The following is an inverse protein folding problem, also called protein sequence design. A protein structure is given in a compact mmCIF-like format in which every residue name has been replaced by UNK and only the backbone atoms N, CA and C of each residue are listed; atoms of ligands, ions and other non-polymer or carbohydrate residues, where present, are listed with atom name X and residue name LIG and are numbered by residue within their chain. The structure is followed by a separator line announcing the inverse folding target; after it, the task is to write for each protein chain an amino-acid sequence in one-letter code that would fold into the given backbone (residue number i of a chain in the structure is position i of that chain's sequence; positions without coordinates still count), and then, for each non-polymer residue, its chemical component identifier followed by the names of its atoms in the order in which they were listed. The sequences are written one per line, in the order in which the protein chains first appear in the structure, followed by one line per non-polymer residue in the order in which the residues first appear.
data_IF_726797795814
#
_entry.id   IF_726797795814
#
_cell.length_a   1.000
_cell.length_b   1.000
_cell.length_c   1.000
_cell.angle_alpha   90.00
_cell.angle_beta   90.00
_cell.angle_gamma   90.00
#
_symmetry.space_group_name_H-M   'P 1'
#
loop_
_entity.id
_entity.type
_entity.pdbx_description
1 polymer ?
#
# COMPACT_ATOMS: atom_id res chain seq x y z
N UNK A 1 -6.35 30.06 64.95
CA UNK A 1 -5.50 30.14 64.16
C UNK A 1 -6.07 29.11 62.87
N UNK A 2 -6.48 29.90 61.54
CA UNK A 2 -7.30 29.26 60.24
C UNK A 2 -5.65 28.56 59.47
N UNK A 3 -5.94 27.37 59.20
CA UNK A 3 -5.19 26.74 58.30
C UNK A 3 -5.81 26.65 57.08
N UNK A 4 -5.17 27.90 55.93
CA UNK A 4 -5.44 27.66 54.84
C UNK A 4 -4.91 26.88 53.81
N UNK A 5 -5.73 25.84 53.04
CA UNK A 5 -5.74 24.99 51.97
C UNK A 5 -5.41 25.29 50.82
N UNK A 6 -4.05 25.24 50.43
CA UNK A 6 -3.70 25.57 49.05
C UNK A 6 -3.85 24.25 48.37
N UNK A 7 -5.03 24.63 47.42
CA UNK A 7 -5.36 23.51 46.17
C UNK A 7 -4.52 23.92 45.08
N UNK A 8 -3.39 23.24 44.93
CA UNK A 8 -2.80 23.57 43.44
C UNK A 8 -3.70 22.47 42.39
N UNK A 9 -3.96 23.42 41.29
CA UNK A 9 -4.37 22.89 40.30
C UNK A 9 -3.40 22.48 39.43
N UNK A 10 -3.69 21.46 38.93
CA UNK A 10 -2.52 20.83 38.01
C UNK A 10 -3.30 20.90 36.71
N UNK A 11 -3.24 22.22 36.15
CA UNK A 11 -3.56 22.11 34.56
C UNK A 11 -2.66 21.08 33.59
N UNK A 12 -3.18 19.89 33.41
CA UNK A 12 -3.14 18.69 32.16
C UNK A 12 -3.39 19.60 31.06
N UNK A 13 -2.33 20.33 30.79
CA UNK A 13 -2.32 20.73 29.07
C UNK A 13 -1.71 19.59 28.45
N UNK A 14 -3.10 19.12 27.97
CA UNK A 14 -3.67 17.70 27.05
C UNK A 14 -3.14 18.91 25.62
N UNK A 15 -1.62 18.36 24.80
CA UNK A 15 -1.51 19.24 24.15
C UNK A 15 -2.17 17.84 22.50
N UNK A 16 -2.57 18.75 22.38
CA UNK A 16 -3.18 17.93 20.95
C UNK A 16 -2.75 18.66 19.81
N UNK A 17 -1.31 17.41 19.80
CA UNK A 17 -0.61 17.64 18.30
C UNK A 17 -1.40 17.60 17.19
N UNK A 18 -2.28 18.90 16.89
CA UNK A 18 -2.04 18.76 15.44
C UNK A 18 -1.63 18.62 14.80
N UNK A 19 -1.04 17.32 14.16
CA UNK A 19 0.46 17.48 13.09
C UNK A 19 -0.11 17.97 11.83
N UNK A 20 0.24 19.97 12.10
CA UNK A 20 0.41 20.85 10.51
C UNK A 20 1.18 20.59 9.70
N UNK A 21 0.07 19.56 8.50
CA UNK A 21 0.28 19.35 7.00
C UNK A 21 0.68 18.40 6.58
N UNK A 22 0.23 16.77 6.95
CA UNK A 22 -0.17 16.23 5.56
C UNK A 22 -1.04 17.11 4.84
N UNK A 23 -0.60 16.38 3.55
CA UNK A 23 -1.46 16.04 2.72
C UNK A 23 -2.71 15.92 2.49
N UNK A 24 -4.13 16.71 1.80
CA UNK A 24 -5.06 16.04 2.07
C UNK A 24 -5.55 14.43 1.39
N UNK A 25 -5.72 13.60 2.39
CA UNK A 25 -6.10 12.29 1.21
C UNK A 25 -6.90 12.03 0.12
N UNK A 26 -7.96 13.29 0.58
CA UNK A 26 -9.24 13.41 -1.32
C UNK A 26 -8.41 13.66 -2.21
N UNK A 27 -7.33 14.78 -1.74
CA UNK A 27 -6.21 15.52 -3.23
C UNK A 27 -5.91 14.23 -3.85
N UNK A 28 -5.36 12.68 -3.04
CA UNK A 28 -4.89 11.97 -3.48
C UNK A 28 -5.23 10.93 -4.00
N UNK A 29 -6.48 10.91 -3.92
CA UNK A 29 -7.68 9.81 -4.57
C UNK A 29 -7.66 9.46 -5.80
N UNK A 30 -7.87 10.12 -6.65
CA UNK A 30 -8.03 10.26 -8.12
C UNK A 30 -6.96 9.70 -8.61
N UNK A 31 -5.52 9.16 -8.29
CA UNK A 31 -4.72 8.38 -8.82
C UNK A 31 -4.56 7.35 -8.74
N UNK A 32 -5.15 6.97 -7.42
CA UNK A 32 -5.40 5.62 -6.62
C UNK A 32 -6.39 4.81 -7.11
N UNK A 33 -5.93 3.63 -7.51
CA UNK A 33 -7.21 3.00 -8.48
C UNK A 33 -7.45 1.12 -7.73
N UNK A 34 -8.36 0.93 -7.85
CA UNK A 34 -9.10 -0.43 -7.63
C UNK A 34 -8.57 -1.16 -8.83
N UNK A 35 -8.06 -2.32 -8.98
CA UNK A 35 -7.95 -3.21 -10.00
C UNK A 35 -8.37 -4.44 -9.74
N UNK A 36 -8.99 -5.34 -10.83
CA UNK A 36 -9.92 -6.23 -10.72
C UNK A 36 -9.19 -7.25 -12.46
N UNK A 37 -9.13 -8.33 -11.81
CA UNK A 37 -9.30 -9.47 -12.86
C UNK A 37 -10.15 -10.82 -12.50
N UNK A 38 -11.06 -10.52 -13.33
CA UNK A 38 -11.88 -11.58 -12.87
C UNK A 38 -11.49 -12.55 -14.28
N UNK A 39 -11.50 -14.29 -13.75
CA UNK A 39 -11.23 -15.47 -14.38
C UNK A 39 -12.28 -16.07 -15.64
N UNK A 40 -11.46 -16.34 -16.79
CA UNK A 40 -12.48 -16.93 -17.47
C UNK A 40 -12.93 -18.85 -17.09
N UNK A 41 -13.63 -19.36 -17.71
CA UNK A 41 -13.71 -20.55 -17.22
C UNK A 41 -12.70 -21.55 -17.42
N UNK A 42 -11.66 -21.46 -18.39
CA UNK A 42 -10.65 -22.06 -18.22
C UNK A 42 -10.01 -21.78 -17.38
N UNK A 43 -9.66 -20.80 -16.77
CA UNK A 43 -8.48 -20.52 -15.64
C UNK A 43 -9.58 -20.68 -14.27
N UNK A 44 -11.14 -21.26 -14.57
CA UNK A 44 -11.32 -21.41 -13.50
C UNK A 44 -11.56 -23.13 -13.19
N UNK A 45 -11.34 -23.42 -13.75
CA UNK A 45 -11.31 -25.23 -14.20
C UNK A 45 -9.75 -25.64 -13.35
N UNK A 46 -8.59 -24.27 -13.41
CA UNK A 46 -7.55 -24.58 -12.82
C UNK A 46 -7.44 -24.32 -11.14
N UNK A 47 -8.36 -23.38 -11.12
CA UNK A 47 -8.46 -22.85 -9.87
C UNK A 47 -9.73 -23.10 -9.06
N UNK A 48 -10.40 -24.02 -8.82
CA UNK A 48 -12.35 -24.00 -8.82
C UNK A 48 -12.33 -23.23 -7.20
N UNK A 49 -13.26 -22.59 -7.77
CA UNK A 49 -13.78 -20.95 -6.49
C UNK A 49 -12.83 -19.99 -6.45
N UNK A 50 -12.30 -19.68 -7.37
CA UNK A 50 -11.37 -18.69 -7.69
C UNK A 50 -11.94 -17.58 -8.61
N UNK A 51 -12.80 -17.07 -8.43
CA UNK A 51 -13.53 -15.71 -9.38
C UNK A 51 -12.92 -14.45 -10.06
N UNK A 52 -11.57 -14.30 -9.03
CA UNK A 52 -10.82 -13.32 -9.11
C UNK A 52 -10.14 -12.66 -8.36
N UNK A 53 -9.13 -11.70 -8.84
CA UNK A 53 -8.38 -11.58 -7.92
C UNK A 53 -8.78 -9.23 -8.10
N UNK A 54 -8.42 -9.21 -6.93
CA UNK A 54 -8.12 -7.89 -6.58
C UNK A 54 -6.86 -7.25 -5.94
N UNK A 55 -6.96 -5.97 -6.66
CA UNK A 55 -5.69 -5.17 -5.39
C UNK A 55 -6.08 -3.62 -5.24
N UNK A 56 -5.04 -2.97 -4.96
CA UNK A 56 -4.64 -1.58 -4.99
C UNK A 56 -3.25 -1.37 -5.91
N UNK A 57 -3.76 -0.31 -7.00
CA UNK A 57 -2.54 0.00 -8.38
C UNK A 57 -2.87 1.94 -7.79
N UNK A 58 -1.90 2.52 -8.27
CA UNK A 58 -1.54 3.77 -8.63
C UNK A 58 -0.82 4.44 -10.07
N UNK A 59 -1.13 5.14 -10.59
CA UNK A 59 -0.60 5.87 -12.07
C UNK A 59 0.50 6.64 -11.92
N UNK A 60 1.70 6.10 -12.44
CA UNK A 60 2.68 6.56 -13.37
C UNK A 60 2.25 7.47 -14.22
N UNK A 61 1.57 7.41 -14.80
CA UNK A 61 1.17 8.13 -16.53
C UNK A 61 0.15 7.75 -16.39
N UNK A 62 -0.82 8.23 -17.28
CA UNK A 62 -2.19 7.65 -18.07
C UNK A 62 -2.21 6.40 -18.82
N UNK A 63 -0.76 5.79 -19.15
CA UNK A 63 -0.61 4.94 -20.06
C UNK A 63 0.03 3.35 -18.82
N UNK A 64 0.17 4.32 -17.64
CA UNK A 64 1.43 3.21 -16.53
C UNK A 64 0.62 3.32 -15.28
N UNK A 65 1.10 2.19 -14.48
CA UNK A 65 0.60 1.93 -13.28
C UNK A 65 1.62 1.03 -12.79
N UNK A 66 1.62 1.09 -11.61
CA UNK A 66 1.93 0.13 -10.69
C UNK A 66 1.11 -0.21 -9.88
N UNK A 67 1.63 -1.76 -8.96
CA UNK A 67 1.30 -2.56 -8.39
C UNK A 67 1.91 -3.46 -7.23
N UNK A 68 1.89 -3.97 -6.51
CA UNK A 68 3.37 -5.15 -6.08
C UNK A 68 3.33 -5.98 -6.71
N UNK A 69 4.25 -7.31 -6.87
CA UNK A 69 4.01 -8.04 -7.80
C UNK A 69 3.14 -9.58 -7.76
N UNK A 70 3.38 -9.84 -6.48
CA UNK A 70 2.36 -11.01 -5.82
C UNK A 70 0.59 -10.87 -7.07
N UNK A 71 0.38 -9.25 -6.57
CA UNK A 71 -1.11 -8.83 -7.15
C UNK A 71 -1.11 -9.09 -8.90
N UNK A 72 0.04 -8.69 -9.39
CA UNK A 72 0.05 -8.59 -10.97
C UNK A 72 0.33 -10.47 -11.40
N UNK A 73 0.99 -11.07 -10.53
CA UNK A 73 1.10 -12.52 -10.55
C UNK A 73 -0.13 -13.23 -10.49
N UNK A 74 -1.03 -12.89 -9.40
CA UNK A 74 -1.74 -13.76 -9.52
C UNK A 74 -3.43 -13.23 -10.11
N UNK A 75 -3.41 -11.98 -10.47
CA UNK A 75 -3.99 -11.71 -11.96
C UNK A 75 -3.45 -11.92 -13.29
N UNK A 76 -2.77 -13.10 -13.42
CA UNK A 76 -1.61 -14.37 -14.69
C UNK A 76 -1.47 -12.99 -15.34
N UNK A 77 -1.51 -11.61 -15.09
CA UNK A 77 -0.35 -10.75 -15.86
C UNK A 77 0.56 -11.13 -16.17
N UNK A 78 1.78 -11.17 -17.19
CA UNK A 78 2.65 -11.68 -17.73
C UNK A 78 3.31 -10.28 -18.83
N UNK A 79 4.38 -9.63 -19.47
CA UNK A 79 5.27 -9.34 -20.12
C UNK A 79 4.69 -9.64 -21.63
N UNK A 80 4.51 -11.02 -21.74
CA UNK A 80 4.13 -11.70 -23.09
C UNK A 80 2.61 -11.41 -23.64
N UNK A 81 1.68 -10.69 -22.45
CA UNK A 81 0.09 -11.28 -22.92
C UNK A 81 -0.33 -10.26 -22.07
N UNK A 82 -1.49 -9.53 -23.05
CA UNK A 82 -2.58 -9.06 -22.82
C UNK A 82 -3.85 -9.19 -21.94
N UNK A 83 -3.94 -9.00 -20.96
CA UNK A 83 -5.11 -9.11 -19.86
C UNK A 83 -5.81 -8.32 -19.48
N UNK A 84 -7.22 -8.75 -20.23
CA UNK A 84 -8.36 -7.88 -19.17
C UNK A 84 -8.31 -7.47 -17.72
N UNK A 85 -8.13 -6.08 -17.46
CA UNK A 85 -8.27 -5.38 -15.83
C UNK A 85 -9.07 -4.58 -16.22
N UNK A 86 -9.79 -4.54 -14.72
CA UNK A 86 -11.14 -3.56 -14.68
C UNK A 86 -9.96 -2.72 -14.01
N UNK A 87 -10.03 -1.14 -14.11
CA UNK A 87 -9.52 -0.43 -13.04
C UNK A 87 -10.79 0.66 -12.42
N UNK A 88 -10.77 0.96 -11.46
CA UNK A 88 -11.69 1.78 -10.67
C UNK A 88 -11.02 2.93 -10.12
N UNK A 89 -11.32 4.09 -10.09
CA UNK A 89 -11.03 5.09 -9.30
C UNK A 89 -12.58 6.25 -9.34
N UNK A 90 -13.03 6.33 -8.00
CA UNK A 90 -14.71 6.79 -7.25
C UNK A 90 -15.37 5.99 -8.05
N UNK A 91 -16.64 6.58 -9.19
CA UNK A 91 -16.94 6.50 -10.12
C UNK A 91 -16.71 6.06 -11.34
N UNK A 92 -15.33 6.40 -12.27
CA UNK A 92 -14.98 6.24 -13.22
C UNK A 92 -14.43 4.27 -13.34
N UNK A 93 -15.41 3.88 -14.00
CA UNK A 93 -14.46 2.48 -14.39
C UNK A 93 -14.32 1.86 -15.50
N UNK A 94 -13.21 1.27 -16.08
CA UNK A 94 -12.77 0.95 -17.39
C UNK A 94 -12.43 -0.33 -17.45
N UNK A 95 -12.54 -1.05 -18.12
CA UNK A 95 -11.64 -2.42 -18.57
C UNK A 95 -10.53 -2.57 -19.65
N UNK A 96 -9.40 -2.17 -19.05
CA UNK A 96 -8.23 -1.73 -20.29
C UNK A 96 -7.60 -3.29 -20.09
N UNK A 97 -6.99 -3.25 -21.46
CA UNK A 97 -5.93 -4.74 -21.84
C UNK A 97 -4.65 -4.36 -20.86
N UNK A 98 -3.83 -5.14 -20.00
CA UNK A 98 -2.59 -4.35 -18.93
C UNK A 98 -1.67 -5.59 -19.17
N UNK A 99 -0.44 -5.74 -19.70
CA UNK A 99 0.60 -6.01 -19.33
C UNK A 99 1.29 -5.77 -18.38
N UNK A 100 2.21 -6.81 -18.03
CA UNK A 100 3.63 -6.80 -17.06
C UNK A 100 4.33 -6.10 -17.98
N UNK A 101 5.08 -4.44 -17.54
CA UNK A 101 6.46 -3.91 -18.52
C UNK A 101 7.57 -4.22 -18.14
N UNK A 102 7.67 -4.36 -16.56
CA UNK A 102 8.83 -4.84 -15.69
C UNK A 102 8.38 -5.07 -14.28
N UNK A 103 9.59 -5.73 -13.42
CA UNK A 103 9.60 -6.05 -12.02
C UNK A 103 10.53 -5.36 -11.41
N UNK A 104 10.51 -4.90 -10.52
CA UNK A 104 11.67 -3.97 -10.01
C UNK A 104 11.66 -4.28 -8.26
N UNK A 105 13.15 -4.91 -8.15
CA UNK A 105 13.07 -5.14 -6.82
C UNK A 105 13.95 -6.25 -6.75
N UNK A 106 14.70 -6.82 -5.31
CA UNK A 106 16.24 -7.40 -5.51
C UNK A 106 15.49 -8.66 -4.39
N UNK A 107 13.96 -8.15 -3.39
CA UNK A 107 13.84 -9.29 -2.34
C UNK A 107 12.37 -10.41 -2.79
N UNK A 108 12.72 -10.85 -1.61
CA UNK A 108 10.75 -11.38 -1.62
C UNK A 108 9.90 -10.35 -2.05
N UNK A 109 9.89 -9.18 -1.99
CA UNK A 109 8.62 -8.06 -2.21
C UNK A 109 9.26 -7.30 -3.38
N UNK A 110 8.22 -7.05 -4.59
CA UNK A 110 8.79 -6.37 -5.70
C UNK A 110 8.28 -5.18 -6.23
N UNK A 111 7.82 -4.42 -6.80
CA UNK A 111 6.62 -3.95 -7.25
C UNK A 111 6.93 -3.66 -9.10
N UNK A 112 5.31 -3.83 -9.97
CA UNK A 112 5.33 -4.46 -10.79
C UNK A 112 5.11 -2.98 -11.33
N UNK A 113 6.08 -2.86 -12.19
CA UNK A 113 5.05 -1.61 -13.30
C UNK A 113 4.43 -2.31 -14.64
N UNK A 114 2.89 -1.96 -14.63
CA UNK A 114 1.73 -2.01 -15.51
C UNK A 114 2.27 -0.99 -17.04
N UNK A 115 2.04 -1.45 -17.88
CA UNK A 115 1.48 -0.86 -19.11
C UNK A 115 -0.48 -1.19 -19.44
N UNK A 116 -0.75 -0.23 -19.81
CA UNK A 116 -1.79 0.08 -20.15
C UNK A 116 -1.77 0.37 -21.74
N UNK A 117 -2.92 -0.61 -22.63
CA UNK A 117 -2.82 -0.82 -24.25
C UNK A 117 -3.61 0.73 -24.13
N UNK A 118 -4.23 1.28 -23.56
CA UNK A 118 -5.36 2.30 -23.45
C UNK A 118 -5.51 3.00 -22.64
N UNK A 119 -5.12 4.59 -22.50
CA UNK A 119 -5.05 5.68 -21.73
C UNK A 119 -6.26 5.48 -20.73
N UNK A 120 -5.77 5.45 -19.42
CA UNK A 120 -6.89 5.76 -18.65
C UNK A 120 -7.57 7.28 -18.52
N UNK A 121 -8.74 7.81 -18.67
CA UNK A 121 -9.16 9.17 -18.73
C UNK A 121 -9.08 9.89 -17.16
N UNK A 122 -8.63 10.51 -17.07
CA UNK A 122 -8.40 11.33 -15.97
C UNK A 122 -7.05 11.20 -14.98
N UNK A 123 -6.04 10.01 -15.54
CA UNK A 123 -4.95 9.57 -14.86
C UNK A 123 -4.07 10.58 -14.73
N UNK A 124 -3.82 10.53 -13.63
CA UNK A 124 -2.47 11.74 -13.55
C UNK A 124 -1.07 10.80 -12.79
N UNK A 125 -0.02 10.72 -12.89
CA UNK A 125 1.50 10.53 -12.13
C UNK A 125 1.30 11.03 -11.06
N UNK A 126 1.95 10.48 -9.88
CA UNK A 126 1.97 11.02 -8.75
C UNK A 126 3.46 11.35 -8.69
N UNK A 127 4.39 12.72 -8.00
CA UNK A 127 5.76 12.39 -7.72
C UNK A 127 6.70 11.52 -7.01
N UNK A 128 7.23 10.49 -7.00
CA UNK A 128 7.85 10.09 -6.32
C UNK A 128 8.76 10.60 -5.41
N UNK A 129 9.60 10.18 -4.21
CA UNK A 129 10.04 10.50 -3.82
C UNK A 129 11.45 9.76 -3.43
N UNK A 130 12.31 9.74 -3.88
CA UNK A 130 13.96 8.78 -3.93
C UNK A 130 14.25 9.03 -2.74
N UNK A 131 14.67 9.76 -2.01
CA UNK A 131 14.54 10.00 -0.61
C UNK A 131 14.73 8.94 0.42
N UNK A 132 15.47 8.45 1.47
CA UNK A 132 15.05 7.28 2.24
C UNK A 132 14.09 8.28 3.13
N UNK A 133 13.01 7.07 3.78
CA UNK A 133 12.85 7.55 5.28
C UNK A 133 12.92 7.56 6.08
N UNK A 134 12.95 8.52 6.99
CA UNK A 134 13.28 8.37 8.66
C UNK A 134 12.44 7.91 9.38
N UNK A 135 13.09 7.55 10.99
CA UNK A 135 12.39 6.52 11.80
C UNK A 135 11.29 8.11 12.46
N UNK A 136 10.07 7.58 12.36
CA UNK A 136 8.95 8.53 13.20
C UNK A 136 8.33 9.27 11.90
N UNK A 137 8.73 9.28 10.80
CA UNK A 137 8.57 10.24 9.94
C UNK A 137 6.88 9.88 9.32
N UNK A 138 6.00 10.60 9.51
CA UNK A 138 4.73 10.42 9.13
C UNK A 138 4.14 10.15 7.75
N UNK A 139 3.62 9.10 7.81
CA UNK A 139 2.96 8.46 6.27
C UNK A 139 1.33 8.60 6.04
N UNK A 140 0.89 8.84 4.69
CA UNK A 140 -0.63 8.26 4.55
C UNK A 140 -0.62 7.25 3.20
N UNK A 141 -1.81 6.25 3.41
CA UNK A 141 -1.80 5.61 1.93
C UNK A 141 -3.01 5.32 2.16
N UNK A 142 -3.49 5.51 0.65
CA UNK A 142 -5.17 5.36 0.04
C UNK A 142 -4.82 3.64 -0.30
N UNK A 143 -6.05 3.27 -0.06
CA UNK A 143 -6.27 1.88 -0.80
C UNK A 143 -7.59 1.43 -0.53
N UNK A 144 -7.86 -0.09 -1.63
CA UNK A 144 -9.41 -0.58 -1.78
C UNK A 144 -9.10 -2.28 -1.44
N UNK A 145 -9.06 -2.17 -0.03
CA UNK A 145 -9.83 -3.27 0.56
C UNK A 145 -11.07 -3.71 0.32
N UNK A 146 -11.72 -4.78 -0.08
CA UNK A 146 -13.14 -5.04 -0.13
C UNK A 146 -13.62 -4.26 -1.28
N UNK A 147 -12.80 -3.28 -2.48
CA UNK A 147 -13.03 -2.45 -3.01
C UNK A 147 -14.08 -1.09 -2.23
N UNK A 148 -13.56 -0.98 -1.67
CA UNK A 148 -13.72 0.74 -1.12
C UNK A 148 -12.64 1.51 -0.83
N UNK A 149 -12.40 2.54 -1.24
CA UNK A 149 -11.46 3.31 -0.42
C UNK A 149 -10.97 3.34 0.95
N UNK A 150 -9.94 3.57 1.43
CA UNK A 150 -9.94 3.77 2.50
C UNK A 150 -8.73 4.17 2.82
N UNK A 151 -8.54 4.92 3.89
CA UNK A 151 -7.68 5.72 3.96
C UNK A 151 -6.69 5.55 5.48
N UNK A 152 -5.32 4.96 5.61
CA UNK A 152 -4.67 4.97 6.54
C UNK A 152 -3.62 5.73 6.91
N UNK A 153 -3.27 6.35 8.15
CA UNK A 153 -2.29 7.34 8.36
C UNK A 153 -1.54 6.57 8.93
N UNK A 154 -0.36 6.90 9.65
CA UNK A 154 0.72 6.30 10.85
C UNK A 154 2.39 6.66 10.30
N UNK A 155 3.56 6.46 10.62
CA UNK A 155 4.67 6.13 10.78
C UNK A 155 5.59 5.42 10.01
N UNK A 156 6.70 5.58 9.58
CA UNK A 156 7.74 4.78 9.10
C UNK A 156 8.48 4.21 10.85
N UNK A 157 8.55 3.22 10.61
CA UNK A 157 8.82 2.38 11.64
C UNK A 157 10.54 1.99 11.43
N UNK A 158 11.13 1.48 10.36
CA UNK A 158 12.25 1.38 10.23
C UNK A 158 12.47 0.34 8.36
N UNK A 159 13.77 0.16 8.68
CA UNK A 159 13.84 -0.63 7.57
C UNK A 159 13.78 -2.26 7.60
N UNK A 160 13.58 -3.06 7.30
CA UNK A 160 13.70 -4.36 7.29
C UNK A 160 15.28 -4.76 7.22
N UNK A 161 15.54 -5.82 8.40
CA UNK A 161 16.82 -6.24 8.38
C UNK A 161 17.22 -7.95 8.06
N UNK A 162 15.99 -8.58 8.15
CA UNK A 162 15.76 -10.01 8.19
C UNK A 162 15.69 -10.81 7.44
N UNK A 163 15.51 -11.85 7.21
CA UNK A 163 15.60 -13.02 6.08
C UNK A 163 13.70 -12.68 5.47
N UNK A 164 13.87 -12.50 3.94
CA UNK A 164 12.27 -11.95 3.28
C UNK A 164 11.72 -10.53 4.12
N UNK A 165 12.46 -9.57 4.70
CA UNK A 165 12.25 -8.28 4.86
C UNK A 165 13.63 -7.38 4.42
N UNK A 166 14.59 -7.57 3.95
CA UNK A 166 15.81 -6.97 3.99
C UNK A 166 15.28 -5.85 2.72
N UNK A 167 15.44 -4.77 3.45
CA UNK A 167 14.95 -3.56 1.97
C UNK A 167 14.09 -3.09 1.84
N UNK A 168 12.73 -3.67 2.99
CA UNK A 168 11.55 -3.03 2.79
C UNK A 168 11.26 -2.40 4.08
N UNK A 169 10.29 -1.47 3.68
CA UNK A 169 9.86 -0.34 4.99
C UNK A 169 8.81 -1.01 5.47
N UNK A 170 9.11 -0.69 6.76
CA UNK A 170 7.84 -1.56 8.12
C UNK A 170 7.47 0.00 8.76
N UNK A 171 6.25 0.05 8.48
CA UNK A 171 5.29 1.05 8.75
C UNK A 171 4.17 0.54 10.08
N UNK A 172 4.03 1.13 10.49
CA UNK A 172 2.75 1.19 11.46
C UNK A 172 1.69 2.14 11.40
N UNK A 173 0.34 1.77 11.19
CA UNK A 173 -0.41 2.72 10.19
C UNK A 173 -1.72 1.90 10.69
N UNK A 174 -3.06 2.60 10.40
CA UNK A 174 -4.33 2.68 11.20
C UNK A 174 -5.49 3.42 10.49
N UNK A 175 -6.41 3.15 10.35
CA UNK A 175 -7.70 4.35 10.13
C UNK A 175 -7.98 5.72 11.05
N UNK A 176 -8.68 6.59 10.84
CA UNK A 176 -9.04 7.51 12.05
C UNK A 176 -9.92 6.77 13.08
N UNK A 177 -9.86 5.67 13.14
CA UNK A 177 -10.46 4.46 14.63
C UNK A 177 -9.73 4.14 15.12
N UNK A 178 -8.36 3.87 14.86
CA UNK A 178 -7.46 3.00 15.34
C UNK A 178 -7.52 1.34 14.78
N UNK A 179 -8.17 1.43 13.88
CA UNK A 179 -8.53 0.38 12.68
C UNK A 179 -7.29 -0.26 12.31
N UNK A 180 -7.19 -1.46 11.45
CA UNK A 180 -6.61 -1.72 10.77
C UNK A 180 -7.27 -2.06 9.67
N UNK A 181 -6.91 -1.52 8.26
CA UNK A 181 -7.55 -1.11 7.22
C UNK A 181 -6.55 -1.54 5.91
N UNK A 182 -5.41 -1.56 5.83
CA UNK A 182 -4.67 -2.40 4.75
C UNK A 182 -4.66 -3.64 5.30
N UNK A 183 -5.98 -4.21 4.77
CA UNK A 183 -6.61 -5.81 4.53
C UNK A 183 -6.12 -6.49 3.20
N UNK A 184 -7.01 -7.11 2.95
CA UNK A 184 -7.10 -7.74 1.26
C UNK A 184 -7.21 -6.79 0.38
N UNK A 185 -6.41 -6.82 -0.58
CA UNK A 185 -7.37 -5.78 -1.43
C UNK A 185 -6.56 -4.49 -1.67
N UNK A 186 -5.79 -4.42 -0.19
CA UNK A 186 -5.01 -3.01 -0.15
C UNK A 186 -3.26 -3.20 -0.84
N UNK A 187 -2.56 -4.25 -1.19
CA UNK A 187 -1.22 -4.97 -1.63
C UNK A 187 -1.57 -4.01 -3.13
N UNK A 188 -0.10 -3.52 -3.35
CA UNK A 188 -0.01 -2.36 -4.56
C UNK A 188 -0.57 -0.86 -4.02
N UNK A 189 -1.04 -0.89 -2.81
CA UNK A 189 -1.43 0.45 -2.11
C UNK A 189 -0.23 1.49 -2.44
N UNK A 190 -0.41 2.76 -2.90
CA UNK A 190 0.64 3.98 -2.32
C UNK A 190 0.63 4.50 -1.06
N UNK A 191 1.96 4.66 -0.60
CA UNK A 191 2.22 5.41 0.46
C UNK A 191 3.18 6.25 0.28
N UNK A 192 2.12 7.56 0.69
CA UNK A 192 2.68 8.93 0.73
C UNK A 192 3.02 9.39 2.02
N UNK A 193 4.44 10.74 1.48
CA UNK A 193 4.56 11.43 2.27
C UNK A 193 3.91 12.69 2.62
N UNK A 194 3.77 13.96 3.67
CA UNK A 194 3.34 14.67 3.96
C UNK A 194 3.05 15.88 2.94
N UNK A 195 3.73 15.24 2.06
CA UNK A 195 3.87 16.61 0.77
C UNK A 195 3.46 15.86 -0.62
N UNK A 196 2.70 14.86 -0.24
CA UNK A 196 2.19 13.61 -1.41
C UNK A 196 2.78 13.59 -2.72
N UNK A 197 3.96 13.05 -2.00
CA UNK A 197 5.14 11.93 -2.98
C UNK A 197 4.84 10.88 -2.68
N UNK A 198 4.83 10.09 -3.24
CA UNK A 198 5.04 8.38 -3.25
C UNK A 198 6.53 7.75 -2.54
N UNK A 199 6.46 7.15 -1.40
CA UNK A 199 7.67 6.83 -0.51
C UNK A 199 8.01 5.22 -1.09
N UNK A 200 6.65 4.59 -0.78
CA UNK A 200 6.69 2.98 -0.57
C UNK A 200 5.27 2.23 -1.41
N UNK A 201 5.27 1.33 -1.60
CA UNK A 201 4.10 0.50 -2.08
C UNK A 201 3.83 -0.36 -0.72
N UNK A 202 2.70 -0.51 -0.62
CA UNK A 202 2.01 -1.42 0.12
C UNK A 202 2.41 -2.84 0.00
N UNK A 203 2.66 -3.82 0.82
CA UNK A 203 3.02 -5.64 -0.02
C UNK A 203 2.05 -6.32 0.69
N UNK A 204 2.04 -6.57 2.13
CA UNK A 204 1.43 -7.14 3.43
C UNK A 204 1.40 -6.75 4.30
N UNK A 205 0.34 -7.39 5.31
CA UNK A 205 0.56 -6.92 6.65
C UNK A 205 1.95 -7.75 7.14
N UNK A 206 1.97 -7.21 8.32
CA UNK A 206 3.06 -7.83 8.98
C UNK A 206 2.66 -8.76 9.80
N UNK A 207 2.93 -9.90 9.53
CA UNK A 207 2.40 -11.66 10.31
C UNK A 207 3.42 -12.08 11.17
N UNK A 208 3.51 -12.34 12.15
CA UNK A 208 4.37 -13.28 13.39
C UNK A 208 3.62 -14.87 12.83
N UNK A 209 4.64 -15.44 13.10
CA UNK A 209 4.45 -16.48 13.16
C UNK A 209 4.00 -17.45 14.47
N UNK A 210 3.34 -17.94 15.03
CA UNK A 210 3.36 -18.68 16.75
C UNK A 210 3.03 -20.37 16.40
N UNK A 211 3.90 -21.13 16.79
CA UNK A 211 3.81 -22.40 16.79
C UNK A 211 3.45 -22.53 17.99
N UNK A 212 2.10 -23.05 18.03
CA UNK A 212 1.78 -23.43 19.34
C UNK A 212 1.05 -25.24 18.90
N UNK A 213 1.46 -25.65 19.56
CA UNK A 213 0.99 -27.40 19.97
C UNK A 213 1.18 -28.15 18.33
N UNK A 214 2.46 -28.37 17.73
CA UNK A 214 2.57 -28.81 16.57
C UNK A 214 1.84 -28.15 15.45
N UNK A 215 1.08 -26.77 15.64
CA UNK A 215 0.52 -26.52 14.54
C UNK A 215 1.65 -25.01 14.32
N UNK A 216 1.37 -24.30 13.28
CA UNK A 216 2.10 -23.30 12.73
C UNK A 216 0.53 -22.25 12.24
N UNK A 217 0.56 -21.13 13.69
CA UNK A 217 -0.56 -20.38 13.22
C UNK A 217 0.09 -18.80 12.48
N UNK A 218 -0.78 -18.27 12.05
CA UNK A 218 -0.18 -16.67 11.67
C UNK A 218 -0.81 -16.18 11.98
N UNK A 219 -0.35 -15.49 12.73
CA UNK A 219 -0.98 -14.21 13.57
C UNK A 219 -0.48 -12.72 13.04
N UNK A 220 -1.82 -11.81 12.20
CA UNK A 220 -1.05 -10.88 11.60
C UNK A 220 -1.55 -10.09 13.46
N UNK A 221 0.19 -9.28 13.35
CA UNK A 221 0.07 -8.35 14.55
C UNK A 221 -0.58 -6.95 14.43
N UNK A 222 -2.05 -7.48 14.30
CA UNK A 222 -3.43 -6.00 14.40
C UNK A 222 -3.27 -5.32 15.94
N UNK A 223 -2.54 -5.62 16.76
CA UNK A 223 -1.78 -3.92 17.27
C UNK A 223 -0.16 -4.45 18.24
N UNK A 224 0.62 -3.67 16.96
CA UNK A 224 2.10 -3.77 16.88
C UNK A 224 2.35 -3.46 15.79
N UNK A 225 3.77 -2.42 16.27
CA UNK A 225 4.78 -1.58 15.67
C UNK A 225 5.50 -2.64 15.28
N UNK A 226 5.93 -3.02 13.67
CA UNK A 226 4.96 -2.74 13.07
C UNK A 226 4.28 -3.54 12.38
N UNK A 227 3.24 -3.00 11.84
CA UNK A 227 1.82 -3.85 11.62
C UNK A 227 1.54 -3.96 9.98
N UNK A 228 2.62 -2.87 8.98
CA UNK A 228 2.76 -3.30 6.92
C UNK A 228 4.08 -3.25 6.90
N UNK A 229 4.02 -3.84 5.85
CA UNK A 229 5.67 -4.46 4.89
C UNK A 229 5.08 -3.72 3.76
N UNK A 230 6.06 -2.50 3.49
CA UNK A 230 6.36 -1.76 1.85
C UNK A 230 7.33 -2.00 1.31
N UNK A 231 6.73 -1.67 0.14
CA UNK A 231 8.27 -1.65 -0.57
C UNK A 231 8.76 -0.32 -1.39
N UNK A 232 9.98 0.11 -0.79
CA UNK A 232 10.32 1.47 -1.20
C UNK A 232 10.62 2.00 -2.37
N UNK A 233 9.71 2.48 -3.29
CA UNK A 233 9.50 3.40 -4.76
C UNK A 233 11.53 4.04 -5.12
N UNK A 234 11.71 4.09 -4.61
CA UNK A 234 13.52 4.46 -4.89
C UNK A 234 14.13 3.14 -5.53
N UNK A 235 13.59 1.99 -5.43
CA UNK A 235 14.10 1.05 -6.27
C UNK A 235 13.58 0.75 -8.04
N UNK A 236 12.44 1.55 -8.10
CA UNK A 236 11.89 2.00 -9.43
C UNK A 236 13.00 3.45 -10.35
N UNK A 237 14.18 3.84 -9.75
CA UNK A 237 15.17 4.15 -10.25
C UNK A 237 16.54 3.42 -10.34
N UNK A 238 16.42 2.26 -9.69
CA UNK A 238 17.69 1.73 -10.11
C UNK A 238 17.62 0.77 -11.24
N UNK A 239 16.60 0.65 -12.19
CA UNK A 239 16.58 -0.55 -12.49
C UNK A 239 16.32 0.86 -14.34
N UNK A 240 16.14 1.61 -14.29
CA UNK A 240 16.16 3.20 -15.51
C UNK A 240 18.03 2.97 -16.46
N UNK A 241 18.95 2.41 -15.26
CA UNK A 241 20.51 2.45 -15.60
C UNK A 241 21.02 1.04 -15.98
N UNK A 242 19.97 -0.28 -16.09
CA UNK A 242 20.49 -1.39 -16.89
C UNK A 242 19.88 -1.84 -17.90
N UNK A 243 19.56 -0.46 -19.08
CA UNK A 243 19.16 -0.26 -20.45
C UNK A 243 20.79 0.39 -21.28
#
# INVERSE_FOLDING_TARGET
MQRGLLSIAVLVAVSCRVEAGCVDPASLAHSTVSIARYFDDKEREVEPGLLGVRGTGWFLSPTSMATIEHVAVAMNLSDQSWRQVEVRTGDNRQSIPIRIRRVVGSHAEKIAVLELQTAFSGAQGFALRMEPLVPEEAVVSLAYPGDHLRVAAGRFVKYGDGRGLAGTALLEMYDGEDRLVLDHGASGAPVFDCAGRIVAVVSNLFTSTLQVLSRTIRVSTAWGNPNVVSVPVRLLKDSSRAE
#
